data_IF_323631454308
#
_entry.id   IF_323631454308
#
_cell.length_a   1.000
_cell.length_b   1.000
_cell.length_c   1.000
_cell.angle_alpha   90.00
_cell.angle_beta   90.00
_cell.angle_gamma   90.00
#
_symmetry.space_group_name_H-M   'P 1'
#
loop_
_entity.id
_entity.type
_entity.pdbx_description
1 polymer ?
#
# COMPACT_ATOMS: atom_id res chain seq x y z
N UNK A 1 -12.54 0.17 -17.07
CA UNK A 1 -11.14 -0.43 -16.30
C UNK A 1 -11.45 -0.91 -15.19
N UNK A 2 -11.21 -1.84 -14.05
CA UNK A 2 -11.28 -1.90 -12.67
C UNK A 2 -10.23 -1.23 -12.13
N UNK A 3 -10.83 -0.10 -11.26
CA UNK A 3 -10.19 1.04 -10.35
C UNK A 3 -9.40 -0.07 -9.62
N UNK A 4 -8.30 -0.98 -9.65
CA UNK A 4 -8.11 -1.57 -8.50
C UNK A 4 -7.51 -1.00 -7.49
N UNK A 5 -8.46 -0.55 -6.23
CA UNK A 5 -7.83 -0.15 -5.17
C UNK A 5 -8.28 -1.49 -4.28
N UNK A 6 -7.49 -0.71 -2.79
CA UNK A 6 -7.31 -1.70 -1.65
C UNK A 6 -6.67 -0.67 -0.35
N UNK A 7 -7.86 -0.63 0.68
CA UNK A 7 -7.07 -0.08 1.89
C UNK A 7 -6.82 -1.28 3.09
N UNK A 8 -6.04 -0.83 3.57
CA UNK A 8 -5.70 -1.61 4.18
C UNK A 8 -4.91 -0.99 5.99
N UNK A 9 -5.41 -1.40 6.98
CA UNK A 9 -5.26 -0.81 8.54
C UNK A 9 -3.58 -1.62 8.98
N UNK A 10 -2.63 -1.60 9.59
CA UNK A 10 -2.00 -2.06 10.13
C UNK A 10 -2.14 -3.30 10.04
N UNK A 11 -0.89 -4.57 10.52
CA UNK A 11 -0.93 -6.35 10.61
C UNK A 11 -2.23 -6.53 9.79
N UNK A 12 -2.11 -6.28 8.50
CA UNK A 12 -3.23 -6.90 7.41
C UNK A 12 -2.64 -6.51 5.80
N UNK A 13 -3.21 -7.55 5.32
CA UNK A 13 -2.50 -7.74 3.67
C UNK A 13 -3.47 -8.37 3.05
N UNK A 14 -3.39 -7.70 1.59
CA UNK A 14 -4.64 -8.10 0.59
C UNK A 14 -3.71 -8.03 -0.67
N UNK A 15 -4.30 -8.37 -1.65
CA UNK A 15 -3.84 -8.45 -3.36
C UNK A 15 -4.65 -7.23 -4.12
N UNK A 16 -3.47 -6.62 -5.23
CA UNK A 16 -3.98 -5.74 -5.80
C UNK A 16 -4.00 -5.98 -7.31
N UNK A 17 -4.75 -7.23 -7.56
CA UNK A 17 -5.22 -8.04 -8.63
C UNK A 17 -3.52 -9.22 -8.60
N UNK A 18 -2.96 -8.80 -8.98
CA UNK A 18 -1.70 -9.98 -8.74
C UNK A 18 -0.28 -9.36 -8.03
N UNK A 19 -0.86 -8.21 -7.68
CA UNK A 19 0.28 -7.94 -6.77
C UNK A 19 -0.43 -8.23 -5.50
N UNK A 20 0.57 -8.49 -4.31
CA UNK A 20 0.66 -8.70 -2.89
C UNK A 20 0.90 -7.32 -2.21
N UNK A 21 0.07 -6.99 -1.22
CA UNK A 21 0.42 -5.53 -0.70
C UNK A 21 0.01 -6.03 0.88
N UNK A 22 0.44 -5.19 1.31
CA UNK A 22 0.48 -5.39 2.98
C UNK A 22 1.28 -4.67 4.19
N UNK A 23 0.86 -4.28 5.08
CA UNK A 23 0.75 -3.52 6.36
C UNK A 23 1.49 -4.12 7.25
N UNK A 24 2.57 -4.14 7.67
CA UNK A 24 2.87 -5.47 8.59
C UNK A 24 3.01 -4.85 9.89
N UNK A 25 3.50 -3.69 10.54
CA UNK A 25 3.14 -2.11 11.41
C UNK A 25 2.96 -1.14 10.75
N UNK A 26 3.09 -0.14 12.12
CA UNK A 26 2.60 1.16 11.44
C UNK A 26 3.28 2.08 10.92
N UNK A 27 2.71 3.01 9.70
CA UNK A 27 4.06 2.94 8.61
C UNK A 27 4.53 2.23 7.62
N UNK A 28 4.99 0.98 7.85
CA UNK A 28 5.68 0.30 7.24
C UNK A 28 4.27 -0.58 5.93
N UNK A 29 4.54 -0.49 4.76
CA UNK A 29 4.26 -0.88 3.68
C UNK A 29 4.79 -1.59 2.78
N UNK A 30 4.41 -3.10 2.37
CA UNK A 30 5.14 -3.85 1.08
C UNK A 30 4.39 -3.94 0.15
N UNK A 31 4.87 -3.94 -0.94
CA UNK A 31 4.15 -4.61 -2.46
C UNK A 31 5.34 -4.94 -3.14
N UNK A 32 4.76 -6.15 -3.46
CA UNK A 32 5.67 -7.06 -4.38
C UNK A 32 6.98 -7.52 -4.05
N UNK A 33 7.11 -7.15 -2.95
CA UNK A 33 8.01 -7.44 -1.61
C UNK A 33 9.25 -5.98 -1.44
N UNK A 34 8.95 -5.64 -2.31
CA UNK A 34 9.43 -3.67 -1.80
C UNK A 34 9.07 -3.23 -0.64
N UNK A 35 9.64 -2.49 0.11
CA UNK A 35 9.79 -1.46 1.39
C UNK A 35 9.93 -0.20 1.32
N UNK A 36 8.18 0.00 1.82
CA UNK A 36 8.61 1.52 2.38
C UNK A 36 8.03 2.12 3.67
N UNK A 37 8.57 3.22 4.40
CA UNK A 37 7.95 3.65 5.34
C UNK A 37 7.39 5.30 5.06
N UNK A 38 5.75 5.64 5.84
CA UNK A 38 5.01 6.13 5.10
C UNK A 38 4.74 7.05 6.60
N UNK A 39 5.05 8.38 6.63
CA UNK A 39 4.62 8.79 7.37
C UNK A 39 2.90 9.13 6.92
N UNK A 40 2.00 10.01 8.58
CA UNK A 40 0.64 10.42 7.83
C UNK A 40 0.97 11.11 7.16
N UNK A 41 -0.13 11.50 6.49
CA UNK A 41 -0.59 12.04 5.01
C UNK A 41 0.14 12.07 3.99
N UNK A 42 1.42 11.09 3.92
CA UNK A 42 2.47 11.16 3.02
C UNK A 42 2.16 9.65 1.49
N UNK A 43 2.37 9.92 0.64
CA UNK A 43 1.98 8.85 -0.55
C UNK A 43 3.64 8.53 -0.77
N UNK A 44 3.87 7.31 -1.73
CA UNK A 44 4.80 6.97 -2.43
C UNK A 44 4.14 6.40 -3.68
N UNK A 45 5.57 5.73 -4.80
CA UNK A 45 4.72 5.11 -5.62
C UNK A 45 5.89 4.10 -6.12
N UNK A 46 5.77 2.55 -6.28
CA UNK A 46 6.28 2.02 -6.03
C UNK A 46 7.16 1.43 -8.15
N UNK A 47 7.90 1.60 -8.40
CA UNK A 47 8.05 1.95 -9.71
C UNK A 47 7.98 0.61 -10.59
N UNK A 48 8.41 -0.82 -9.96
CA UNK A 48 8.31 -1.97 -10.13
C UNK A 48 6.49 -2.56 -10.62
N UNK A 49 5.49 -2.20 -9.62
CA UNK A 49 4.56 -2.46 -9.62
C UNK A 49 3.52 -1.80 -9.96
N UNK A 50 3.99 -0.68 -10.38
CA UNK A 50 3.25 0.63 -10.65
C UNK A 50 1.69 1.08 -9.39
N UNK A 51 2.16 0.61 -8.37
CA UNK A 51 1.34 0.88 -7.18
C UNK A 51 1.99 1.80 -6.61
N UNK A 52 0.44 2.94 -6.16
CA UNK A 52 0.95 4.09 -5.33
C UNK A 52 0.45 3.96 -4.08
N UNK A 53 0.68 4.61 -3.11
CA UNK A 53 0.51 4.18 -1.81
C UNK A 53 0.14 5.32 -0.86
N UNK A 54 -0.87 5.68 -0.39
CA UNK A 54 -0.67 6.73 0.59
C UNK A 54 -1.43 6.65 2.11
N UNK A 55 -1.04 7.05 3.10
CA UNK A 55 -1.49 6.92 4.67
C UNK A 55 -2.40 7.81 4.13
N UNK A 56 -3.45 7.52 5.40
CA UNK A 56 -4.79 8.76 5.75
C UNK A 56 -4.78 8.07 7.34
N UNK A 57 -3.77 8.61 8.51
CA UNK A 57 -4.13 8.22 9.64
C UNK A 57 -3.77 6.55 10.07
N UNK A 58 -4.37 6.02 9.58
CA UNK A 58 -4.54 4.46 10.54
C UNK A 58 -4.73 3.65 9.26
N UNK A 59 -5.15 4.72 8.02
CA UNK A 59 -5.67 3.43 7.12
C UNK A 59 -4.05 3.77 5.95
N UNK A 60 -4.32 3.02 4.56
CA UNK A 60 -3.15 3.15 3.82
C UNK A 60 -3.91 2.26 2.69
N UNK A 61 -4.45 3.67 1.61
CA UNK A 61 -4.93 3.24 0.42
C UNK A 61 -3.71 2.78 -0.89
N UNK A 62 -4.01 2.06 -1.18
CA UNK A 62 -3.52 1.59 -2.55
C UNK A 62 -4.24 1.33 -3.25
N UNK A 63 -3.35 2.02 -4.62
CA UNK A 63 -4.27 2.22 -6.29
C UNK A 63 -3.19 1.46 -6.75
N UNK A 64 -3.36 1.00 -8.22
CA UNK A 64 -2.98 0.57 -9.34
C UNK A 64 -3.99 1.08 -10.59
#
# INVERSE_FOLDING_TARGET
MSDNTLTLTPHNNGKLGVVHVGVTTDGVVYVAGERAVLADGESTTFSRSGVTVTRRGEEFHFSK
#
